data_IF_256728313479
#
_entry.id   IF_256728313479
#
_cell.length_a   1.000
_cell.length_b   1.000
_cell.length_c   1.000
_cell.angle_alpha   90.00
_cell.angle_beta   90.00
_cell.angle_gamma   90.00
#
_symmetry.space_group_name_H-M   'P 1'
#
loop_
_entity.id
_entity.type
_entity.pdbx_description
1 polymer ?
#
# COMPACT_ATOMS: atom_id res chain seq x y z
N UNK A 1 -19.89 -7.63 19.97
CA UNK A 1 -19.32 -6.74 19.06
C UNK A 1 -20.82 -6.98 17.70
N UNK A 2 -21.24 -7.78 17.19
CA UNK A 2 -21.54 -8.43 16.15
C UNK A 2 -23.62 -8.05 16.63
N UNK A 3 -23.47 -8.64 17.45
CA UNK A 3 -24.91 -8.47 18.30
C UNK A 3 -25.04 -7.17 18.34
N UNK A 4 -24.21 -6.73 19.22
CA UNK A 4 -24.62 -5.10 19.65
C UNK A 4 -24.57 -4.11 18.49
N UNK A 5 -24.47 -4.04 17.75
CA UNK A 5 -24.19 -3.39 16.03
C UNK A 5 -25.77 -3.83 15.37
N UNK A 6 -25.48 -4.99 15.32
CA UNK A 6 -27.00 -5.91 14.85
C UNK A 6 -27.95 -4.74 15.11
N UNK A 7 -27.91 -5.13 16.64
CA UNK A 7 -29.40 -4.30 17.53
C UNK A 7 -29.34 -2.63 17.43
N UNK A 8 -28.30 -1.79 17.36
CA UNK A 8 -28.40 -0.24 17.09
C UNK A 8 -28.61 -0.19 15.35
N UNK A 9 -28.25 -0.51 14.81
CA UNK A 9 -28.20 -0.33 13.48
C UNK A 9 -29.53 -1.05 12.73
N UNK A 10 -29.41 -2.12 13.30
CA UNK A 10 -30.46 -3.30 12.14
C UNK A 10 -29.47 -3.55 10.62
N UNK A 11 -30.85 -3.98 9.76
CA UNK A 11 -30.58 -3.97 8.26
C UNK A 11 -30.65 -2.17 7.78
N UNK A 12 -30.43 -1.26 8.02
CA UNK A 12 -30.46 -0.17 7.44
C UNK A 12 -28.95 0.62 8.13
N UNK A 13 -28.69 1.74 7.01
CA UNK A 13 -27.73 2.52 7.47
C UNK A 13 -26.39 1.66 7.32
N UNK A 14 -25.46 1.05 6.62
CA UNK A 14 -24.71 -0.06 6.26
C UNK A 14 -22.96 0.73 6.01
N UNK A 15 -23.52 2.51 6.03
CA UNK A 15 -22.42 3.17 6.26
C UNK A 15 -21.70 3.66 7.43
N UNK A 16 -22.72 4.17 8.62
CA UNK A 16 -22.54 3.94 9.29
C UNK A 16 -22.24 2.76 10.59
N UNK A 17 -22.87 1.54 9.83
CA UNK A 17 -22.05 0.56 10.74
C UNK A 17 -20.92 0.48 10.20
N UNK A 18 -20.16 0.68 9.19
CA UNK A 18 -19.05 0.23 8.45
C UNK A 18 -17.93 1.26 9.18
N UNK A 19 -18.04 2.62 9.04
CA UNK A 19 -17.63 3.13 9.93
C UNK A 19 -17.38 3.28 11.54
N UNK A 20 -18.33 2.58 11.97
CA UNK A 20 -18.50 2.21 13.82
C UNK A 20 -17.39 1.14 13.83
N UNK A 21 -17.43 -0.09 12.84
CA UNK A 21 -16.65 -1.31 12.95
C UNK A 21 -15.19 -0.51 12.34
N UNK A 22 -14.94 0.04 11.41
CA UNK A 22 -13.30 0.50 11.24
C UNK A 22 -12.99 1.38 12.53
N UNK A 23 -13.48 2.11 13.08
CA UNK A 23 -12.92 3.27 14.49
C UNK A 23 -12.96 2.06 15.51
N UNK A 24 -13.80 1.35 15.80
CA UNK A 24 -13.50 -0.29 17.23
C UNK A 24 -12.17 -0.91 16.94
N UNK A 25 -12.06 -1.34 15.82
CA UNK A 25 -11.05 -2.14 15.11
C UNK A 25 -9.71 -1.53 14.84
N UNK A 26 -9.44 -0.16 14.67
CA UNK A 26 -8.63 0.85 14.81
C UNK A 26 -8.02 0.70 16.24
N UNK A 27 -9.23 1.34 17.12
CA UNK A 27 -8.80 2.07 18.53
C UNK A 27 -8.67 0.33 19.53
N UNK A 28 -9.03 -0.72 18.52
CA UNK A 28 -8.64 -2.16 19.60
C UNK A 28 -7.10 -2.21 19.08
N UNK A 29 -6.83 -2.07 17.75
CA UNK A 29 -5.62 -2.53 17.34
C UNK A 29 -4.55 -1.40 17.89
N UNK A 30 -4.61 0.04 18.08
CA UNK A 30 -3.79 0.98 19.08
C UNK A 30 -3.84 0.83 20.52
N UNK A 31 -5.02 0.09 21.49
CA UNK A 31 -5.03 -0.24 22.67
C UNK A 31 -4.53 -1.57 22.56
N UNK A 32 -4.06 -2.70 21.83
CA UNK A 32 -3.99 -3.64 22.35
C UNK A 32 -2.53 -3.88 22.59
N UNK A 33 -1.81 -4.54 23.28
CA UNK A 33 -0.53 -4.82 23.58
C UNK A 33 0.35 -6.28 22.93
N UNK A 34 -0.71 -7.15 22.22
CA UNK A 34 0.09 -8.20 21.75
C UNK A 34 0.84 -8.80 20.46
N UNK A 35 0.44 -7.28 19.67
CA UNK A 35 1.69 -7.51 18.48
C UNK A 35 2.40 -5.85 18.48
N UNK A 36 3.29 -5.45 18.27
CA UNK A 36 3.58 -4.26 17.93
C UNK A 36 3.10 -3.43 17.00
N UNK A 37 2.31 -1.99 17.73
CA UNK A 37 1.81 -1.45 16.30
C UNK A 37 3.31 -0.63 15.60
N UNK A 38 2.18 -0.84 13.84
CA UNK A 38 3.20 -0.39 13.15
C UNK A 38 3.44 1.16 13.26
N UNK A 39 4.64 1.32 13.10
CA UNK A 39 5.26 2.78 13.26
C UNK A 39 5.27 3.44 11.68
N UNK A 40 5.37 2.74 10.26
CA UNK A 40 5.01 3.55 9.51
C UNK A 40 4.64 2.88 8.53
N UNK A 41 3.71 3.38 7.49
CA UNK A 41 3.04 2.60 6.61
C UNK A 41 3.62 3.03 5.06
N UNK A 42 3.73 2.45 4.28
CA UNK A 42 3.56 3.34 2.57
C UNK A 42 2.24 2.55 1.86
N UNK A 43 1.05 3.51 1.14
CA UNK A 43 0.57 2.86 0.75
C UNK A 43 0.35 3.46 -0.63
N UNK A 44 -0.72 3.04 -1.28
CA UNK A 44 -1.15 3.88 -2.32
C UNK A 44 -2.72 4.54 -2.56
N UNK A 45 -3.11 5.07 -1.34
CA UNK A 45 -3.66 5.87 -0.89
C UNK A 45 -4.78 5.49 -1.05
N UNK A 46 -5.64 4.14 -0.44
CA UNK A 46 -6.51 3.24 -0.33
C UNK A 46 -7.08 3.57 1.26
N UNK A 47 -8.21 4.54 1.31
CA UNK A 47 -8.79 4.34 2.56
C UNK A 47 -8.56 3.59 4.07
N UNK A 48 -8.82 2.21 4.08
CA UNK A 48 -8.61 1.25 4.96
C UNK A 48 -6.88 1.79 5.87
N UNK A 49 -6.39 2.09 5.24
CA UNK A 49 -4.86 2.62 6.07
C UNK A 49 -4.70 3.90 6.64
N UNK A 50 -5.79 4.86 6.65
CA UNK A 50 -6.21 6.08 7.25
C UNK A 50 -6.24 5.32 8.68
N UNK A 51 -5.26 6.13 9.31
CA UNK A 51 -5.74 6.21 11.37
C UNK A 51 -5.38 5.10 11.52
N UNK A 52 -4.26 4.17 11.00
CA UNK A 52 -3.90 2.86 11.23
C UNK A 52 -2.55 3.19 11.93
N UNK A 53 -1.43 4.41 11.24
CA UNK A 53 -0.43 4.46 11.84
C UNK A 53 -0.57 6.13 11.77
N UNK A 54 -0.10 7.04 12.96
CA UNK A 54 0.60 8.53 12.26
C UNK A 54 1.49 8.63 10.91
N UNK A 55 2.45 8.01 10.48
CA UNK A 55 2.96 8.21 9.86
C UNK A 55 2.95 7.26 8.56
N UNK A 56 1.48 7.74 8.01
CA UNK A 56 1.49 7.42 6.56
C UNK A 56 2.34 8.08 5.59
N UNK A 57 2.99 6.87 4.26
CA UNK A 57 3.54 7.73 3.53
C UNK A 57 2.72 7.21 2.09
N UNK A 58 2.83 8.06 1.13
CA UNK A 58 2.24 7.44 -0.19
C UNK A 58 3.27 6.88 -1.10
N UNK A 59 2.81 6.03 -1.86
CA UNK A 59 3.59 5.35 -2.94
C UNK A 59 3.68 6.31 -4.30
N UNK A 60 5.21 6.99 -4.16
CA UNK A 60 5.13 8.17 -5.21
C UNK A 60 4.91 7.35 -6.64
N UNK A 61 5.03 6.09 -7.06
CA UNK A 61 4.78 4.97 -8.43
C UNK A 61 3.29 5.46 -8.31
N UNK A 62 2.67 4.66 -7.54
CA UNK A 62 0.96 4.95 -7.81
C UNK A 62 0.21 6.50 -8.04
N UNK A 63 1.09 7.49 -7.32
CA UNK A 63 0.71 8.85 -7.33
C UNK A 63 0.72 9.21 -8.73
N UNK A 64 1.88 8.80 -9.55
CA UNK A 64 2.27 9.08 -10.88
C UNK A 64 1.49 8.55 -12.13
N UNK A 65 1.48 6.94 -11.92
CA UNK A 65 0.06 6.28 -12.37
C UNK A 65 -1.59 6.92 -12.52
N UNK A 66 -1.58 8.00 -11.60
CA UNK A 66 -2.64 8.09 -11.21
C UNK A 66 -2.62 9.79 -12.06
N UNK A 67 -1.99 10.36 -12.13
CA UNK A 67 -1.32 11.64 -13.06
C UNK A 67 -1.48 11.24 -14.09
N UNK A 68 -0.28 10.09 -14.72
CA UNK A 68 -0.21 9.79 -15.54
C UNK A 68 -1.73 9.10 -16.54
N UNK A 69 -1.95 7.97 -16.53
CA UNK A 69 -3.22 7.55 -16.45
C UNK A 69 -4.42 8.50 -17.04
N UNK A 70 -4.91 9.82 -16.22
CA UNK A 70 -5.81 10.39 -16.08
C UNK A 70 -7.15 9.28 -16.22
N UNK A 71 -6.80 8.45 -15.79
CA UNK A 71 -8.47 7.53 -15.33
C UNK A 71 -9.82 7.75 -15.61
N UNK A 72 -10.06 8.81 -16.28
CA UNK A 72 -12.03 9.06 -16.06
C UNK A 72 -11.84 9.54 -17.90
N UNK A 73 -11.29 9.57 -19.15
CA UNK A 73 -11.14 9.51 -20.36
C UNK A 73 -11.65 8.61 -20.76
N UNK A 74 -12.97 7.59 -20.38
CA UNK A 74 -13.48 6.71 -21.14
C UNK A 74 -14.54 7.20 -21.75
N UNK A 75 -14.63 8.68 -22.77
CA UNK A 75 -15.27 8.70 -23.19
C UNK A 75 -15.25 9.57 -24.55
N UNK A 76 -14.30 9.52 -25.85
CA UNK A 76 -14.76 10.91 -26.43
C UNK A 76 -13.21 12.04 -25.87
N UNK A 77 -12.37 12.27 -26.43
CA UNK A 77 -11.45 13.46 -26.51
C UNK A 77 -10.69 13.09 -27.62
N UNK A 78 -10.55 13.89 -29.08
CA UNK A 78 -9.32 13.83 -29.43
C UNK A 78 -8.58 14.80 -28.55
N UNK A 79 -7.31 13.78 -28.18
CA UNK A 79 -6.41 14.69 -27.44
C UNK A 79 -5.56 15.82 -28.44
N UNK A 80 -6.12 17.05 -27.90
CA UNK A 80 -5.84 17.75 -28.17
C UNK A 80 -4.11 17.90 -28.17
N UNK A 81 -3.14 18.25 -29.57
CA UNK A 81 -1.45 17.47 -29.57
C UNK A 81 -1.27 18.45 -28.26
N UNK A 82 -1.09 19.82 -27.85
CA UNK A 82 -1.02 20.75 -26.77
C UNK A 82 -1.26 19.78 -25.21
N UNK A 83 -2.36 19.27 -25.49
CA UNK A 83 -2.63 18.43 -24.01
C UNK A 83 -1.46 17.03 -24.02
N UNK A 84 -1.27 16.70 -24.90
CA UNK A 84 -0.29 15.50 -24.88
C UNK A 84 1.10 16.12 -24.55
N UNK A 85 1.20 17.49 -24.92
CA UNK A 85 3.29 18.35 -24.82
C UNK A 85 2.87 18.42 -23.48
N UNK A 86 1.81 19.24 -22.44
CA UNK A 86 1.79 19.47 -21.76
C UNK A 86 1.57 18.28 -20.12
N UNK A 87 1.49 17.34 -20.68
CA UNK A 87 1.25 15.73 -19.83
C UNK A 87 2.56 15.19 -19.97
N UNK A 88 3.42 15.32 -21.07
CA UNK A 88 4.65 14.95 -21.25
C UNK A 88 5.44 15.80 -20.41
N UNK A 89 5.29 17.05 -20.09
CA UNK A 89 6.37 17.73 -19.84
C UNK A 89 6.34 17.36 -18.12
N UNK A 90 4.85 17.62 -17.57
CA UNK A 90 4.81 16.90 -16.63
C UNK A 90 5.19 15.62 -16.01
N UNK A 91 5.14 15.30 -16.61
CA UNK A 91 5.80 13.32 -16.72
C UNK A 91 7.46 13.50 -16.29
N UNK A 92 7.71 14.15 -17.57
CA UNK A 92 9.36 14.37 -17.19
C UNK A 92 9.51 15.14 -15.86
N UNK A 93 9.09 16.08 -15.79
CA UNK A 93 9.19 16.81 -14.38
C UNK A 93 9.17 16.10 -13.05
N UNK A 94 7.90 15.22 -12.91
CA UNK A 94 7.79 14.27 -11.85
C UNK A 94 8.82 13.21 -11.82
N UNK A 95 9.56 12.94 -12.82
CA UNK A 95 10.31 11.98 -12.67
C UNK A 95 11.50 12.63 -12.52
N UNK A 96 12.13 13.46 -12.67
CA UNK A 96 13.23 14.57 -12.19
C UNK A 96 13.01 14.72 -11.16
N UNK A 97 12.18 14.95 -10.40
CA UNK A 97 11.63 15.06 -8.81
C UNK A 97 11.72 14.29 -8.30
N UNK A 98 11.38 12.63 -8.59
CA UNK A 98 11.44 11.30 -8.01
C UNK A 98 12.55 10.96 -8.39
N UNK A 99 13.44 11.32 -9.36
CA UNK A 99 15.23 11.11 -8.80
C UNK A 99 15.69 11.57 -7.84
N UNK A 100 15.23 12.36 -7.60
CA UNK A 100 16.01 13.56 -6.16
C UNK A 100 15.47 12.89 -5.14
N UNK A 101 14.50 12.15 -4.65
CA UNK A 101 13.98 11.49 -4.02
C UNK A 101 14.85 10.20 -3.38
N UNK A 102 15.49 9.94 -4.39
CA UNK A 102 16.09 8.33 -4.42
C UNK A 102 17.42 9.12 -4.54
N UNK A 103 17.92 10.05 -4.76
CA UNK A 103 19.03 10.26 -4.28
C UNK A 103 19.36 10.68 -2.77
N UNK A 104 17.92 11.46 -2.42
CA UNK A 104 18.21 12.07 -1.25
C UNK A 104 18.24 10.83 0.18
N UNK A 105 17.51 9.24 -0.38
CA UNK A 105 17.59 8.37 0.34
C UNK A 105 18.90 7.63 0.24
N UNK A 106 19.31 7.92 -0.80
CA UNK A 106 20.89 7.05 -0.50
C UNK A 106 21.84 7.89 0.08
N UNK A 107 21.66 9.22 0.14
CA UNK A 107 22.37 10.08 0.91
C UNK A 107 21.87 11.36 1.41
N UNK A 108 21.37 11.64 2.69
CA UNK A 108 20.11 12.51 3.51
C UNK A 108 20.77 13.30 3.87
N UNK A 109 20.61 14.96 3.24
CA UNK A 109 21.27 16.00 4.26
C UNK A 109 20.33 16.82 4.28
N UNK A 110 20.20 17.88 5.00
CA UNK A 110 19.41 18.71 5.73
C UNK A 110 18.84 19.81 4.49
N UNK A 111 20.31 20.28 3.87
CA UNK A 111 20.12 20.75 2.57
C UNK A 111 19.36 19.99 1.51
N UNK A 112 19.75 19.31 1.24
CA UNK A 112 18.95 18.50 0.08
C UNK A 112 17.20 18.33 0.67
N UNK A 113 17.20 17.87 2.02
CA UNK A 113 15.80 17.92 2.41
C UNK A 113 14.59 18.86 2.43
N UNK A 114 15.30 20.32 2.43
CA UNK A 114 15.09 21.73 2.02
C UNK A 114 14.63 22.05 0.88
N UNK A 115 15.63 21.58 -0.33
CA UNK A 115 15.88 21.85 -1.36
C UNK A 115 14.31 21.14 -2.09
N UNK A 116 14.18 19.87 -1.97
CA UNK A 116 13.33 18.69 -2.12
C UNK A 116 12.03 19.25 -2.08
N UNK A 117 11.61 19.54 -0.65
CA UNK A 117 10.57 20.98 -0.09
C UNK A 117 9.85 21.62 -1.17
N UNK A 118 11.07 22.35 -1.21
CA UNK A 118 10.79 23.54 -2.46
C UNK A 118 10.66 23.19 -4.20
N UNK A 119 10.72 22.26 -4.24
CA UNK A 119 11.01 21.45 -5.31
C UNK A 119 9.67 20.81 -5.45
N UNK A 120 9.13 20.34 -4.75
CA UNK A 120 7.64 19.90 -4.61
C UNK A 120 6.75 21.22 -4.87
N UNK A 121 6.87 21.91 -3.94
CA UNK A 121 5.74 23.20 -3.98
C UNK A 121 6.05 23.92 -5.32
N UNK A 122 6.85 24.06 -6.46
CA UNK A 122 7.22 24.42 -7.13
C UNK A 122 6.51 23.02 -8.34
N UNK A 123 7.10 22.25 -8.64
CA UNK A 123 6.33 20.81 -9.44
C UNK A 123 4.77 20.85 -9.51
N UNK A 124 4.11 20.77 -7.87
CA UNK A 124 3.06 21.00 -7.88
C UNK A 124 1.92 21.93 -8.01
N UNK A 125 2.76 23.77 -7.89
CA UNK A 125 2.30 24.81 -8.43
C UNK A 125 2.04 24.38 -9.82
N UNK A 126 2.69 24.23 -10.79
CA UNK A 126 2.54 23.91 -12.58
C UNK A 126 0.45 24.13 -12.54
N UNK A 127 0.37 24.52 -13.68
CA UNK A 127 -1.18 25.18 -14.55
C UNK A 127 -0.62 25.16 -15.54
N UNK A 128 -1.24 23.89 -16.58
CA UNK A 128 -0.95 23.35 -17.68
C UNK A 128 -2.10 23.94 -18.62
N UNK A 129 -3.39 24.53 -18.02
CA UNK A 129 -4.66 24.53 -18.71
C UNK A 129 -5.31 23.57 -19.33
N UNK A 130 -4.66 22.51 -18.96
CA UNK A 130 -5.52 21.10 -18.88
C UNK A 130 -6.28 20.98 -17.46
N UNK A 131 -7.43 21.06 -17.29
CA UNK A 131 -8.40 21.19 -16.62
C UNK A 131 -8.30 19.64 -15.40
N UNK A 132 -8.37 18.69 -16.40
CA UNK A 132 -8.40 17.40 -15.51
C UNK A 132 -6.92 16.98 -14.84
N UNK A 133 -5.51 17.44 -15.41
CA UNK A 133 -4.33 17.40 -15.24
C UNK A 133 -3.55 18.85 -14.10
N UNK A 134 -4.67 20.02 -14.22
CA UNK A 134 -4.30 20.83 -13.16
C UNK A 134 -5.31 20.32 -11.65
N UNK A 135 -6.26 19.91 -12.09
CA UNK A 135 -6.87 18.74 -10.59
C UNK A 135 -6.38 18.08 -10.20
N UNK A 136 -5.82 17.36 -10.61
CA UNK A 136 -4.61 15.82 -10.51
C UNK A 136 -3.68 16.57 -9.87
N UNK A 137 -3.28 17.48 -10.21
CA UNK A 137 -1.85 18.56 -9.90
C UNK A 137 -2.22 18.67 -7.85
N UNK A 138 -3.22 19.08 -7.97
CA UNK A 138 -4.08 19.96 -6.53
C UNK A 138 -4.48 18.86 -6.04
N UNK A 139 -4.95 17.75 -6.36
CA UNK A 139 -6.01 16.46 -5.58
C UNK A 139 -3.77 16.05 -5.02
N UNK A 140 -3.34 15.80 -5.68
CA UNK A 140 -1.74 15.46 -5.36
C UNK A 140 -0.67 16.24 -4.14
N UNK A 141 -1.05 17.87 -4.07
CA UNK A 141 -0.39 18.86 -3.25
C UNK A 141 -0.78 18.64 -2.00
N UNK A 142 -2.58 18.57 -2.37
CA UNK A 142 -3.18 18.42 -0.81
C UNK A 142 -2.86 17.10 -0.27
N UNK A 143 -1.55 16.21 -0.93
CA UNK A 143 -1.13 15.21 -0.06
C UNK A 143 0.39 14.84 0.10
N UNK A 144 0.79 16.82 0.35
CA UNK A 144 2.39 16.96 0.27
C UNK A 144 2.68 16.28 1.75
N UNK A 145 2.12 16.13 3.11
CA UNK A 145 2.85 15.35 3.88
C UNK A 145 2.93 14.32 3.83
N UNK A 146 2.19 13.12 3.52
CA UNK A 146 1.91 11.72 3.31
C UNK A 146 2.99 11.28 1.91
N UNK A 147 3.30 12.26 1.26
CA UNK A 147 4.43 12.23 0.37
C UNK A 147 5.56 12.76 0.23
N UNK A 148 6.07 13.89 0.89
CA UNK A 148 7.28 13.87 1.62
C UNK A 148 7.50 13.26 3.31
N UNK A 149 6.66 12.53 3.87
CA UNK A 149 7.26 11.30 4.69
C UNK A 149 8.68 10.86 4.56
N UNK A 150 9.14 10.80 3.98
CA UNK A 150 10.69 10.27 3.38
C UNK A 150 11.52 11.11 4.04
N UNK A 151 10.94 12.66 3.94
CA UNK A 151 11.83 13.39 4.12
C UNK A 151 12.46 13.63 5.43
N UNK A 152 11.02 12.84 6.60
CA UNK A 152 10.84 12.90 7.90
C UNK A 152 11.91 11.30 8.11
N UNK A 153 11.34 10.43 7.68
CA UNK A 153 12.69 9.56 7.71
C UNK A 153 12.57 8.54 6.25
N UNK A 154 14.08 8.84 6.16
CA UNK A 154 14.91 7.91 4.86
C UNK A 154 14.62 6.36 4.90
N UNK A 155 14.48 5.89 5.95
CA UNK A 155 14.18 4.37 6.55
C UNK A 155 13.13 4.13 5.32
N UNK A 156 11.53 4.84 5.45
CA UNK A 156 10.70 4.23 4.55
C UNK A 156 10.49 4.46 3.11
N UNK A 157 10.19 3.38 2.65
CA UNK A 157 9.91 3.19 0.87
C UNK A 157 9.48 4.20 0.29
N UNK A 158 9.68 4.69 -0.97
CA UNK A 158 9.06 5.60 -1.84
C UNK A 158 8.04 4.98 -2.54
N UNK A 159 7.83 3.59 -2.84
CA UNK A 159 7.05 2.79 -3.11
C UNK A 159 6.77 1.64 -2.62
N UNK A 160 5.52 0.64 -2.76
CA UNK A 160 4.65 -0.08 -2.29
C UNK A 160 5.06 -1.68 -2.58
N UNK A 161 6.24 -1.91 -3.71
CA UNK A 161 6.26 -3.09 -4.64
C UNK A 161 6.18 -3.92 -3.68
N UNK A 162 6.84 -4.39 -2.66
CA UNK A 162 6.76 -5.28 -2.00
C UNK A 162 4.85 -5.89 -1.30
N UNK A 163 4.50 -5.13 -1.20
CA UNK A 163 3.15 -5.78 -1.03
C UNK A 163 2.31 -5.90 -3.29
N UNK A 164 2.43 -4.86 -3.75
CA UNK A 164 1.92 -5.27 -4.85
C UNK A 164 2.38 -6.44 -5.33
N UNK A 165 3.49 -6.95 -5.40
CA UNK A 165 3.82 -7.81 -5.79
C UNK A 165 3.44 -9.34 -5.04
N UNK A 166 2.92 -9.10 -3.57
CA UNK A 166 2.59 -10.31 -2.84
C UNK A 166 0.71 -10.07 -3.44
N UNK A 167 0.31 -9.01 -3.87
CA UNK A 167 -1.45 -9.20 -4.61
C UNK A 167 -1.14 -9.47 -5.48
N UNK A 168 -0.08 -9.32 -6.80
CA UNK A 168 -0.09 -10.26 -7.93
C UNK A 168 -0.07 -11.44 -7.93
N UNK A 169 0.61 -12.15 -7.01
CA UNK A 169 0.66 -13.36 -6.71
C UNK A 169 -1.07 -13.88 -6.92
N UNK A 170 -1.77 -13.19 -5.87
CA UNK A 170 -3.32 -13.71 -6.01
C UNK A 170 -3.60 -13.77 -7.14
N UNK A 171 -3.48 -12.67 -7.69
CA UNK A 171 -4.28 -11.91 -8.72
C UNK A 171 -4.05 -13.22 -10.18
N UNK A 172 -2.40 -13.63 -10.23
CA UNK A 172 -1.84 -14.20 -11.23
C UNK A 172 -3.00 -15.98 -11.10
N UNK A 173 -3.09 -16.14 -9.35
CA UNK A 173 -3.57 -17.21 -9.17
C UNK A 173 -4.88 -17.61 -9.80
N UNK A 174 -5.42 -16.53 -9.36
CA UNK A 174 -6.76 -16.45 -9.90
C UNK A 174 -7.24 -16.58 -11.46
N UNK A 175 -6.42 -15.56 -12.09
CA UNK A 175 -6.80 -15.64 -13.37
C UNK A 175 -5.76 -17.09 -14.33
N UNK A 176 -5.27 -17.85 -13.85
CA UNK A 176 -5.17 -19.66 -14.07
C UNK A 176 -6.08 -20.03 -13.51
N UNK A 177 -7.03 -19.97 -12.22
CA UNK A 177 -7.44 -20.64 -12.01
C UNK A 177 -8.92 -20.60 -12.22
N UNK A 178 -9.15 -19.58 -12.90
CA UNK A 178 -10.37 -19.12 -14.08
C UNK A 178 -11.42 -18.94 -13.14
N UNK A 179 -11.34 -18.04 -12.15
CA UNK A 179 -12.26 -17.15 -11.04
C UNK A 179 -12.95 -17.90 -10.49
N UNK A 180 -12.99 -18.28 -9.03
CA UNK A 180 -13.87 -18.95 -7.81
C UNK A 180 -14.92 -18.03 -7.69
N UNK A 181 -16.13 -18.94 -8.02
CA UNK A 181 -17.82 -18.23 -7.46
C UNK A 181 -18.04 -18.92 -6.56
N UNK A 182 -16.97 -20.33 -5.61
CA UNK A 182 -17.20 -20.84 -4.62
C UNK A 182 -16.99 -20.29 -3.23
N UNK A 183 -17.20 -19.85 -2.33
CA UNK A 183 -16.66 -19.00 -0.88
C UNK A 183 -15.35 -20.32 -0.96
N UNK A 184 -15.53 -21.64 -0.54
CA UNK A 184 -14.93 -22.90 -0.95
C UNK A 184 -13.95 -22.76 -1.37
N UNK A 185 -13.60 -23.04 -2.52
CA UNK A 185 -12.66 -22.74 -3.17
C UNK A 185 -11.70 -21.37 -3.51
N UNK A 186 -13.01 -20.29 -2.92
CA UNK A 186 -11.89 -18.80 -2.95
C UNK A 186 -10.76 -19.23 -1.23
N UNK A 187 -11.42 -19.80 -0.46
CA UNK A 187 -10.67 -20.02 0.70
C UNK A 187 -9.74 -20.80 0.76
N UNK A 188 -10.31 -22.40 0.12
CA UNK A 188 -9.10 -22.92 -0.43
C UNK A 188 -7.82 -22.32 -0.80
N UNK A 189 -8.26 -21.72 -1.92
CA UNK A 189 -6.89 -21.36 -2.61
C UNK A 189 -6.07 -19.91 -1.88
N UNK A 190 -7.13 -19.21 -1.13
CA UNK A 190 -6.24 -18.40 -0.39
C UNK A 190 -4.85 -19.32 0.72
N UNK A 191 -5.74 -19.94 1.56
CA UNK A 191 -5.06 -21.01 2.59
C UNK A 191 -3.22 -21.02 1.77
N UNK A 192 -3.91 -21.86 0.76
CA UNK A 192 -2.59 -22.47 -0.14
C UNK A 192 -1.86 -21.44 -0.57
N UNK A 193 -2.59 -20.39 -0.89
CA UNK A 193 -1.37 -19.10 -1.23
C UNK A 193 -0.97 -18.71 -0.18
N UNK A 194 -1.10 -18.24 1.09
CA UNK A 194 -0.58 -18.20 2.21
C UNK A 194 0.47 -18.83 2.93
N UNK A 195 0.19 -20.39 2.65
CA UNK A 195 1.00 -21.39 3.48
C UNK A 195 2.22 -20.92 2.33
N UNK A 196 2.56 -20.99 0.86
CA UNK A 196 3.35 -20.99 -0.42
C UNK A 196 4.22 -19.72 0.13
N UNK A 197 3.15 -18.58 0.14
CA UNK A 197 4.08 -17.05 0.17
C UNK A 197 4.48 -17.33 1.39
N UNK A 198 4.27 -17.59 2.29
CA UNK A 198 5.31 -17.48 4.00
C UNK A 198 6.06 -18.56 4.13
N UNK A 199 6.00 -19.52 3.48
CA UNK A 199 7.15 -20.94 3.57
C UNK A 199 8.19 -20.11 2.67
N UNK A 200 8.02 -19.43 1.51
CA UNK A 200 8.83 -18.91 0.20
C UNK A 200 9.75 -17.95 1.37
N UNK A 201 8.87 -16.61 2.14
CA UNK A 201 9.67 -15.68 3.33
C UNK A 201 10.07 -16.46 4.23
N UNK A 202 9.79 -17.06 4.55
CA UNK A 202 10.76 -18.31 5.80
C UNK A 202 12.32 -18.71 5.01
N UNK A 203 12.12 -18.63 4.07
CA UNK A 203 13.38 -19.86 2.88
C UNK A 203 13.14 -21.22 3.01
N UNK A 204 11.85 -21.76 3.05
CA UNK A 204 11.79 -23.21 3.20
C UNK A 204 10.58 -23.61 2.13
N UNK A 205 10.80 -25.27 1.59
CA UNK A 205 9.94 -25.67 1.24
C UNK A 205 8.40 -25.67 0.97
N UNK A 206 7.64 -25.09 0.67
CA UNK A 206 6.17 -25.63 0.76
C UNK A 206 5.46 -26.78 0.64
N UNK A 207 6.17 -27.58 -0.94
CA UNK A 207 6.08 -28.49 -0.55
C UNK A 207 6.46 -29.37 0.61
N UNK A 208 7.72 -29.42 1.14
CA UNK A 208 8.02 -30.64 2.50
C UNK A 208 7.18 -30.14 3.57
N UNK A 209 6.87 -28.53 3.63
CA UNK A 209 5.98 -28.21 4.96
C UNK A 209 4.89 -28.98 4.86
N UNK A 210 4.03 -28.75 3.55
CA UNK A 210 3.00 -29.32 3.61
C UNK A 210 2.72 -31.38 3.65
N UNK A 211 4.46 -31.94 3.17
CA UNK A 211 4.34 -33.04 3.12
C UNK A 211 4.34 -33.63 4.91
N UNK A 212 5.34 -32.76 5.63
CA UNK A 212 5.04 -33.13 6.93
C UNK A 212 4.15 -32.99 7.92
N UNK A 213 3.14 -31.77 7.41
CA UNK A 213 1.48 -32.17 8.07
C UNK A 213 0.98 -32.97 7.78
N UNK A 214 1.30 -33.54 6.60
CA UNK A 214 0.20 -34.36 6.12
C UNK A 214 0.75 -35.80 6.71
N UNK A 215 2.16 -36.27 7.20
CA UNK A 215 2.66 -37.39 7.57
C UNK A 215 2.38 -37.03 9.61
N UNK A 216 1.80 -36.01 9.64
CA UNK A 216 1.92 -35.84 10.82
C UNK A 216 2.92 -35.70 11.73
N UNK A 217 4.21 -35.62 11.33
CA UNK A 217 5.63 -35.75 12.16
C UNK A 217 5.48 -34.04 12.17
N UNK A 218 5.32 -33.08 11.99
CA UNK A 218 4.57 -31.54 12.67
C UNK A 218 6.25 -30.80 12.88
N UNK A 219 7.42 -31.52 12.18
CA UNK A 219 8.26 -30.95 12.42
C UNK A 219 8.96 -29.96 10.56
N UNK A 220 8.80 -28.87 10.88
CA UNK A 220 9.37 -27.86 11.68
C UNK A 220 8.62 -27.27 12.73
N UNK A 221 8.15 -25.98 13.39
CA UNK A 221 7.14 -25.47 14.09
C UNK A 221 5.97 -25.17 12.99
N UNK A 222 5.21 -24.79 13.09
CA UNK A 222 3.85 -23.84 12.52
C UNK A 222 4.48 -22.67 12.23
N UNK A 223 3.95 -21.62 11.00
CA UNK A 223 4.23 -21.06 9.84
C UNK A 223 4.00 -19.71 10.83
N UNK A 224 2.85 -19.97 11.73
CA UNK A 224 3.04 -18.71 12.84
C UNK A 224 4.24 -18.85 13.69
N UNK A 225 4.50 -19.82 14.23
CA UNK A 225 5.41 -19.68 15.11
C UNK A 225 6.80 -19.68 14.91
N UNK A 226 7.22 -20.08 13.51
CA UNK A 226 8.58 -19.49 13.00
C UNK A 226 8.92 -18.07 12.61
N UNK A 227 7.11 -17.26 12.16
CA UNK A 227 7.13 -15.60 11.70
C UNK A 227 7.64 -15.47 13.28
N UNK A 228 6.97 -15.78 14.61
CA UNK A 228 7.08 -15.07 15.55
C UNK A 228 8.76 -15.26 16.09
N UNK A 229 9.63 -16.12 16.14
CA UNK A 229 10.62 -16.86 16.21
C UNK A 229 11.67 -15.47 15.33
N UNK A 230 11.14 -15.35 13.94
CA UNK A 230 12.43 -14.77 13.11
C UNK A 230 12.00 -13.28 13.42
N UNK A 231 10.95 -12.92 14.01
CA UNK A 231 10.44 -11.45 14.55
C UNK A 231 11.33 -10.73 15.67
N UNK A 232 10.83 -12.25 16.49
CA UNK A 232 11.82 -12.05 17.68
C UNK A 232 13.47 -11.44 17.61
N UNK A 233 13.88 -12.41 17.14
CA UNK A 233 15.64 -12.94 16.43
C UNK A 233 15.99 -10.96 15.46
N UNK A 234 14.83 -10.39 14.70
CA UNK A 234 15.29 -9.58 14.04
C UNK A 234 15.49 -8.21 15.12
N UNK A 235 14.36 -8.46 15.96
CA UNK A 235 14.23 -7.27 17.26
C UNK A 235 15.48 -7.34 17.92
N UNK A 236 16.38 -7.88 18.13
CA UNK A 236 17.51 -8.08 18.84
C UNK A 236 19.00 -7.60 18.57
N UNK A 237 18.94 -7.04 17.11
CA UNK A 237 20.00 -6.28 16.48
C UNK A 237 20.12 -4.73 16.09
N UNK A 238 18.99 -4.43 16.64
CA UNK A 238 18.88 -2.94 16.31
C UNK A 238 19.51 -1.87 18.05
#
# INVERSE_FOLDING_TARGET
MSALLDDWFGMRNAQLRTASEQAAAIVCYRRQSSVPIVRSVVSDGAGQFKLLTDKLGLCWPCIFARVAAGRHYKKRSLTVGRHAEALEAFREAYRNYYGGLQDYRAGPTVELAAHLRVEFDKLFSIRTRYEALDDRIAKTQSKRDELLMVISESSVPLHNDASELGARVSARRRDVSLHSVSIRRTRAMNVFTTIVQTSKKLGRSALEYLRDRLSGTCEPPSLSQSIQRTARSSGASD
#
